data_IF_953011869650
#
_entry.id   IF_953011869650
#
_cell.length_a   1.000
_cell.length_b   1.000
_cell.length_c   1.000
_cell.angle_alpha   90.00
_cell.angle_beta   90.00
_cell.angle_gamma   90.00
#
_symmetry.space_group_name_H-M   'P 1'
#
loop_
_entity.id
_entity.type
_entity.pdbx_description
1 polymer ?
#
# COMPACT_ATOMS: atom_id res chain seq x y z
N UNK A 1 0.86 -19.83 -23.25
CA UNK A 1 0.98 -18.23 -22.83
C UNK A 1 2.90 -17.98 -23.62
N UNK A 2 2.76 -16.93 -24.31
CA UNK A 2 4.45 -16.48 -24.70
C UNK A 2 4.90 -15.69 -23.36
N UNK A 3 6.46 -16.39 -23.93
CA UNK A 3 7.47 -15.94 -22.73
C UNK A 3 7.43 -14.08 -22.43
N UNK A 4 6.70 -13.59 -22.83
CA UNK A 4 6.26 -11.63 -22.71
C UNK A 4 5.64 -11.98 -22.18
N UNK A 5 4.14 -12.35 -22.15
CA UNK A 5 2.98 -12.52 -21.13
C UNK A 5 3.44 -12.99 -19.94
N UNK A 6 4.27 -13.92 -19.74
CA UNK A 6 4.91 -14.66 -18.30
C UNK A 6 5.68 -13.45 -17.30
N UNK A 7 6.27 -12.75 -18.30
CA UNK A 7 7.24 -11.65 -17.39
C UNK A 7 6.57 -10.36 -16.87
N UNK A 8 5.31 -10.16 -17.63
CA UNK A 8 4.52 -9.03 -17.90
C UNK A 8 3.59 -9.54 -16.68
N UNK A 9 3.10 -10.66 -16.28
CA UNK A 9 2.17 -11.02 -15.54
C UNK A 9 3.15 -11.06 -14.18
N UNK A 10 4.26 -12.05 -14.27
CA UNK A 10 5.27 -11.53 -13.22
C UNK A 10 5.51 -10.22 -12.40
N UNK A 11 5.38 -9.47 -13.21
CA UNK A 11 5.99 -7.81 -12.70
C UNK A 11 4.67 -7.46 -12.34
N UNK A 12 3.51 -7.65 -12.97
CA UNK A 12 1.94 -6.75 -12.26
C UNK A 12 1.78 -7.32 -10.79
N UNK A 13 1.75 -9.13 -10.99
CA UNK A 13 1.92 -9.42 -9.64
C UNK A 13 3.23 -9.02 -8.53
N UNK A 14 3.96 -8.69 -9.08
CA UNK A 14 4.94 -7.74 -7.89
C UNK A 14 4.84 -6.68 -7.64
N UNK A 15 4.21 -5.88 -8.45
CA UNK A 15 3.55 -4.51 -8.14
C UNK A 15 2.27 -4.62 -7.06
N UNK A 16 1.51 -5.31 -7.41
CA UNK A 16 0.15 -5.97 -5.99
C UNK A 16 0.85 -6.36 -4.85
N UNK A 17 1.96 -6.89 -5.18
CA UNK A 17 2.71 -7.60 -3.57
C UNK A 17 3.64 -6.62 -2.95
N UNK A 18 4.08 -5.37 -4.10
CA UNK A 18 4.56 -4.30 -2.98
C UNK A 18 3.84 -3.52 -2.66
N UNK A 19 2.54 -3.48 -3.27
CA UNK A 19 1.10 -2.71 -2.66
C UNK A 19 0.70 -3.38 -1.07
N UNK A 20 0.67 -4.50 -1.20
CA UNK A 20 0.11 -5.12 -0.13
C UNK A 20 1.22 -5.01 1.35
N UNK A 21 2.38 -5.67 0.78
CA UNK A 21 3.10 -5.34 2.05
C UNK A 21 3.59 -3.80 2.20
N UNK A 22 3.25 -2.43 1.80
CA UNK A 22 3.01 -1.67 2.15
C UNK A 22 1.58 -1.48 2.82
N UNK A 23 0.70 -1.54 3.02
CA UNK A 23 -0.18 -2.02 3.72
C UNK A 23 -0.32 -2.89 5.11
N UNK A 24 0.45 -3.97 4.89
CA UNK A 24 1.01 -4.79 5.73
C UNK A 24 1.52 -3.66 7.03
N UNK A 25 2.48 -3.21 6.30
CA UNK A 25 3.42 -2.27 6.78
C UNK A 25 2.53 -1.08 8.17
N UNK A 26 1.63 -0.27 7.26
CA UNK A 26 0.77 0.50 7.71
C UNK A 26 0.23 -0.03 8.77
N UNK A 27 -0.44 -1.08 8.52
CA UNK A 27 -1.22 -2.23 9.64
C UNK A 27 -0.29 -1.93 10.95
N UNK A 28 0.99 -2.88 10.60
CA UNK A 28 1.35 -3.00 11.88
C UNK A 28 1.53 -1.44 12.78
N UNK A 29 1.84 -0.21 11.83
CA UNK A 29 2.54 1.22 12.72
C UNK A 29 1.21 1.24 13.27
N UNK A 30 -0.20 1.02 12.67
CA UNK A 30 -0.89 1.56 13.13
C UNK A 30 -1.21 0.80 14.64
N UNK A 31 -1.39 -0.68 13.99
CA UNK A 31 -1.57 -1.54 15.63
C UNK A 31 -0.23 -0.93 16.87
N UNK A 32 0.86 -0.44 17.06
CA UNK A 32 1.77 0.30 17.52
C UNK A 32 1.79 1.19 17.24
N UNK A 33 0.32 2.36 17.62
CA UNK A 33 0.29 3.48 17.56
C UNK A 33 0.51 3.99 19.14
N UNK A 34 -0.29 3.48 19.96
CA UNK A 34 -0.05 3.90 21.21
C UNK A 34 1.56 4.23 21.72
N UNK A 35 2.80 2.87 21.45
CA UNK A 35 3.68 3.01 21.75
C UNK A 35 4.66 4.31 21.01
N UNK A 36 4.38 4.30 20.00
CA UNK A 36 4.55 5.77 18.69
C UNK A 36 4.37 6.61 19.54
N UNK A 37 3.16 7.12 19.72
CA UNK A 37 2.58 8.44 20.47
C UNK A 37 3.05 8.52 21.82
N UNK A 38 3.58 7.57 23.01
CA UNK A 38 4.30 7.56 23.83
C UNK A 38 5.92 8.04 23.80
N UNK A 39 6.29 7.06 23.25
CA UNK A 39 7.66 7.22 22.82
C UNK A 39 8.18 8.78 21.99
N UNK A 40 7.22 8.96 21.51
CA UNK A 40 7.21 10.54 20.63
C UNK A 40 6.56 11.58 21.37
N UNK A 41 6.14 11.72 22.58
CA UNK A 41 5.80 12.24 23.21
C UNK A 41 6.83 12.81 24.71
N UNK A 42 7.31 11.40 24.65
CA UNK A 42 7.96 11.51 26.24
C UNK A 42 9.19 11.40 26.23
N UNK A 43 10.14 11.07 24.69
CA UNK A 43 11.59 10.33 24.78
C UNK A 43 12.04 11.69 23.64
N UNK A 44 11.31 11.80 22.17
CA UNK A 44 11.93 12.50 21.01
C UNK A 44 11.69 13.90 21.13
N UNK A 45 9.96 14.07 21.51
CA UNK A 45 9.45 15.90 21.24
C UNK A 45 8.40 15.60 22.19
N UNK A 46 9.00 15.75 23.74
CA UNK A 46 8.69 16.16 25.23
C UNK A 46 7.60 17.57 25.20
N UNK A 47 8.11 18.58 24.20
CA UNK A 47 7.59 19.40 24.41
C UNK A 47 6.24 19.98 22.99
N UNK A 48 6.20 18.77 22.33
CA UNK A 48 5.62 19.18 21.13
C UNK A 48 4.44 19.25 21.32
N UNK A 49 3.37 19.92 20.69
CA UNK A 49 2.00 20.03 21.09
C UNK A 49 1.42 18.58 20.55
N UNK A 50 0.21 18.41 21.41
CA UNK A 50 -0.87 17.61 21.43
C UNK A 50 -1.65 17.78 19.75
N UNK A 51 -1.12 16.36 19.26
CA UNK A 51 -1.21 16.32 17.42
C UNK A 51 -0.81 16.63 16.46
N UNK A 52 0.78 17.32 16.33
CA UNK A 52 1.81 17.10 15.74
C UNK A 52 2.07 15.79 15.38
N UNK A 53 1.98 15.03 15.95
CA UNK A 53 2.28 13.51 15.53
C UNK A 53 1.04 13.14 14.88
N UNK A 54 0.32 13.26 14.78
CA UNK A 54 -0.83 12.89 14.00
C UNK A 54 -0.68 13.99 12.53
N UNK A 55 -0.34 15.52 12.72
CA UNK A 55 0.04 15.74 11.57
C UNK A 55 0.75 15.01 10.58
N UNK A 56 2.16 15.28 11.72
CA UNK A 56 2.78 13.89 10.43
C UNK A 56 2.43 13.21 9.91
N UNK A 57 1.68 12.03 11.02
CA UNK A 57 1.23 11.01 10.27
C UNK A 57 0.15 10.99 9.01
N UNK A 58 -0.86 12.17 9.02
CA UNK A 58 -1.61 12.59 8.03
C UNK A 58 -0.05 12.83 7.02
N UNK A 59 0.46 13.48 7.13
CA UNK A 59 1.26 14.39 5.99
C UNK A 59 1.99 12.64 4.96
N UNK A 60 3.00 12.29 6.19
CA UNK A 60 3.34 11.06 5.23
C UNK A 60 2.75 9.74 5.13
N UNK A 61 2.02 9.28 6.16
CA UNK A 61 1.47 8.07 6.13
C UNK A 61 0.49 7.78 4.89
N UNK A 62 -0.47 8.87 4.84
CA UNK A 62 -1.64 9.11 3.93
C UNK A 62 -1.03 9.03 2.56
N UNK A 63 -0.38 9.83 1.88
CA UNK A 63 0.64 9.19 0.58
C UNK A 63 1.00 7.66 0.07
N UNK A 64 1.54 7.34 1.22
CA UNK A 64 1.98 6.08 1.75
C UNK A 64 0.95 5.08 1.14
N UNK A 65 0.11 5.06 2.16
CA UNK A 65 -1.65 4.32 2.45
C UNK A 65 -2.12 4.34 0.77
N UNK A 66 -2.30 5.41 -0.15
CA UNK A 66 -2.81 5.48 -0.77
C UNK A 66 -2.19 4.99 -2.08
N UNK A 67 -0.48 5.01 -2.39
CA UNK A 67 0.19 4.36 -3.09
C UNK A 67 0.13 2.96 -3.25
N UNK A 68 0.45 2.61 -1.63
CA UNK A 68 -0.27 0.96 -1.25
C UNK A 68 -1.33 0.48 -2.39
N UNK A 69 -2.34 1.62 -1.82
CA UNK A 69 -3.47 0.81 -2.21
C UNK A 69 -3.76 0.81 -4.17
N UNK A 70 -3.09 1.75 -4.35
CA UNK A 70 -2.84 2.06 -6.09
C UNK A 70 -2.09 0.94 -6.47
N UNK A 71 -1.05 0.81 -6.19
CA UNK A 71 -0.17 -0.32 -6.79
C UNK A 71 -0.80 -1.91 -6.93
N UNK A 72 -1.49 -1.70 -5.54
CA UNK A 72 -2.45 -2.90 -5.21
C UNK A 72 -3.63 -3.13 -6.22
N UNK A 73 -4.46 -2.43 -5.92
CA UNK A 73 -5.20 -2.36 -7.07
C UNK A 73 -4.95 -2.04 -8.63
N UNK A 74 -3.59 -1.58 -9.27
CA UNK A 74 -3.77 -1.15 -10.50
C UNK A 74 -2.92 -2.96 -11.03
N UNK A 75 -2.17 -3.40 -9.98
CA UNK A 75 -1.23 -4.68 -10.16
C UNK A 75 -2.69 -5.63 -10.34
N UNK A 76 -3.23 -6.00 -9.64
CA UNK A 76 -4.44 -6.84 -9.64
C UNK A 76 -5.18 -6.95 -10.83
N UNK A 77 -5.77 -5.69 -10.67
CA UNK A 77 -6.29 -5.68 -12.04
C UNK A 77 -5.64 -5.64 -13.52
N UNK A 78 -4.57 -5.38 -13.75
CA UNK A 78 -3.94 -5.68 -14.72
C UNK A 78 -3.48 -7.29 -14.72
N UNK A 79 -3.18 -7.94 -13.65
CA UNK A 79 -2.73 -8.98 -13.68
C UNK A 79 -3.84 -10.14 -13.69
N UNK A 80 -5.20 -9.55 -13.48
CA UNK A 80 -6.24 -10.44 -13.68
C UNK A 80 -7.12 -10.33 -14.98
N UNK A 81 -6.45 -9.35 -15.34
CA UNK A 81 -7.07 -8.81 -17.23
C UNK A 81 -5.90 -10.09 -18.14
N UNK A 82 -4.81 -10.01 -17.91
CA UNK A 82 -3.76 -11.19 -18.16
C UNK A 82 -3.78 -12.47 -18.05
N UNK A 83 -4.37 -13.00 -17.10
CA UNK A 83 -4.96 -14.36 -16.19
C UNK A 83 -6.25 -14.67 -16.97
N UNK A 84 -7.09 -13.52 -16.78
CA UNK A 84 -8.48 -14.10 -17.51
C UNK A 84 -8.58 -13.23 -18.72
N UNK A 85 -8.11 -13.06 -20.38
CA UNK A 85 -8.47 -12.75 -20.94
C UNK A 85 -9.89 -12.65 -22.01
N UNK A 86 -10.53 -13.69 -21.42
CA UNK A 86 -12.30 -14.21 -22.40
C UNK A 86 -12.76 -13.79 -21.66
N UNK A 87 -13.26 -13.12 -20.72
CA UNK A 87 -14.25 -12.35 -19.99
C UNK A 87 -15.18 -11.09 -20.29
N UNK A 88 -13.78 -10.27 -21.19
CA UNK A 88 -14.40 -8.70 -21.39
C UNK A 88 -15.10 -8.54 -22.65
N UNK A 89 -15.37 -9.79 -23.67
CA UNK A 89 -15.87 -9.53 -24.91
C UNK A 89 -16.83 -9.86 -25.56
N UNK A 90 -18.18 -9.92 -24.16
CA UNK A 90 -19.28 -10.60 -23.83
C UNK A 90 -20.16 -9.86 -23.38
N UNK A 91 -20.10 -8.32 -22.89
CA UNK A 91 -20.87 -7.45 -22.74
C UNK A 91 -21.00 -6.03 -23.59
N UNK A 92 -21.59 -6.34 -25.28
CA UNK A 92 -22.32 -5.67 -25.62
C UNK A 92 -23.45 -5.35 -25.86
#
# INVERSE_FOLDING_TARGET
>A
MSTKTEKSFAKEVGRAVVGALVLIILLVIWLLWDKIYHIFYNDLFPNAPKGTLLIYWLLFLFPIAFGGISLLVAGGYQAYKIAAPEKEEEEE
#
